data_IF_772706724162
#
_entry.id   IF_772706724162
#
_cell.length_a   1.000
_cell.length_b   1.000
_cell.length_c   1.000
_cell.angle_alpha   90.00
_cell.angle_beta   90.00
_cell.angle_gamma   90.00
#
_symmetry.space_group_name_H-M   'P 1'
#
loop_
_entity.id
_entity.type
_entity.pdbx_description
1 polymer ?
#
# COMPACT_ATOMS: atom_id res chain seq x y z
N UNK A 1 -24.51 -8.15 -0.11
CA UNK A 1 -23.03 -8.34 -0.79
C UNK A 1 -22.08 -7.53 -1.17
N UNK A 2 -22.07 -6.36 -0.49
CA UNK A 2 -21.16 -5.71 -0.47
C UNK A 2 -19.87 -5.72 0.44
N UNK A 3 -20.77 -6.13 2.16
CA UNK A 3 -19.59 -6.88 2.69
C UNK A 3 -18.97 -7.68 2.54
N UNK A 4 -19.23 -8.73 1.80
CA UNK A 4 -18.38 -9.71 1.54
C UNK A 4 -17.10 -9.30 0.65
N UNK A 5 -17.06 -8.20 -0.03
CA UNK A 5 -16.00 -7.68 -0.62
C UNK A 5 -15.02 -7.38 0.41
N UNK A 6 -15.54 -6.83 1.53
CA UNK A 6 -14.63 -6.14 2.67
C UNK A 6 -14.03 -7.26 3.22
N UNK A 7 -14.60 -8.04 3.59
CA UNK A 7 -14.41 -9.24 4.44
C UNK A 7 -13.43 -10.08 3.48
N UNK A 8 -13.78 -10.57 2.49
CA UNK A 8 -12.57 -11.23 1.63
C UNK A 8 -11.19 -10.50 1.21
N UNK A 9 -11.20 -9.22 1.39
CA UNK A 9 -10.33 -8.42 0.91
C UNK A 9 -9.46 -8.33 2.39
N UNK A 10 -10.20 -7.93 3.28
CA UNK A 10 -9.16 -8.28 4.59
C UNK A 10 -8.68 -9.53 4.86
N UNK A 11 -9.07 -10.70 4.56
CA UNK A 11 -8.53 -12.30 4.81
C UNK A 11 -7.38 -12.07 3.71
N UNK A 12 -7.88 -11.29 2.58
CA UNK A 12 -6.29 -11.77 1.38
C UNK A 12 -5.53 -10.54 1.72
N UNK A 13 -5.55 -9.27 2.87
CA UNK A 13 -4.43 -8.59 3.22
C UNK A 13 -3.34 -9.42 4.36
N UNK A 14 -4.14 -10.20 5.16
CA UNK A 14 -3.32 -10.98 6.10
C UNK A 14 -2.65 -12.11 5.64
N UNK A 15 -2.71 -12.62 4.45
CA UNK A 15 -1.05 -13.35 3.78
C UNK A 15 -0.95 -12.62 3.00
N UNK A 16 -1.01 -11.31 2.26
CA UNK A 16 -0.11 -10.65 0.98
C UNK A 16 0.94 -9.63 2.12
N UNK A 17 0.35 -8.94 3.09
CA UNK A 17 1.22 -8.71 4.06
C UNK A 17 2.20 -9.07 4.51
N UNK A 18 2.50 -10.31 5.39
CA UNK A 18 3.34 -11.01 5.63
C UNK A 18 4.29 -11.57 4.71
N UNK A 19 3.67 -11.89 3.23
CA UNK A 19 4.46 -12.49 2.07
C UNK A 19 5.28 -11.04 1.47
N UNK A 20 4.49 -10.57 1.37
CA UNK A 20 5.05 -9.04 1.07
C UNK A 20 6.36 -8.82 1.87
N UNK A 21 6.09 -8.51 3.00
CA UNK A 21 7.68 -8.07 3.83
C UNK A 21 8.49 -9.27 3.64
N UNK A 22 8.22 -10.37 3.60
CA UNK A 22 9.48 -11.70 3.56
C UNK A 22 10.03 -11.77 1.94
N UNK A 23 9.50 -11.16 0.93
CA UNK A 23 10.13 -10.49 -0.17
C UNK A 23 11.22 -9.71 -0.21
N UNK A 24 10.55 -8.28 -0.18
CA UNK A 24 10.80 -7.59 0.37
C UNK A 24 12.41 -7.28 1.32
N UNK A 25 12.55 -7.96 2.39
CA UNK A 25 13.64 -8.08 3.17
C UNK A 25 15.03 -9.18 2.04
N UNK A 26 13.96 -10.13 1.26
CA UNK A 26 15.21 -10.81 0.98
C UNK A 26 15.93 -10.40 -0.59
N UNK A 27 15.23 -9.47 -0.42
CA UNK A 27 15.25 -8.44 -2.31
C UNK A 27 17.20 -7.65 -2.07
N UNK A 28 17.71 -7.99 -2.77
CA UNK A 28 18.89 -7.23 -3.14
C UNK A 28 18.83 -6.45 -4.33
N UNK A 29 19.20 -5.23 -4.60
CA UNK A 29 19.11 -4.54 -5.45
C UNK A 29 20.23 -3.04 -5.45
N UNK A 30 20.73 -2.44 -6.52
CA UNK A 30 21.75 -1.36 -6.59
C UNK A 30 20.35 -0.03 -5.29
N UNK A 31 19.68 -0.28 -5.74
CA UNK A 31 18.36 0.86 -4.86
C UNK A 31 18.44 0.46 -3.97
N UNK A 32 18.29 -0.66 -3.00
CA UNK A 32 17.98 -0.96 -1.92
C UNK A 32 17.04 -2.53 -1.55
N UNK A 33 16.61 -2.78 -0.63
CA UNK A 33 15.58 -4.04 -0.74
C UNK A 33 14.24 -3.77 -1.04
N UNK A 34 13.82 -2.44 -0.27
CA UNK A 34 12.46 -1.54 0.10
C UNK A 34 12.25 -1.19 -1.33
N UNK A 35 12.91 0.19 -1.94
CA UNK A 35 12.69 1.16 -2.91
C UNK A 35 12.54 0.75 -3.71
N UNK A 36 12.80 -0.80 -4.66
CA UNK A 36 12.25 -1.17 -5.89
C UNK A 36 11.37 -1.11 -5.73
N UNK A 37 10.10 -1.46 -4.74
CA UNK A 37 8.87 -2.25 -4.87
C UNK A 37 8.08 -0.73 -4.57
N UNK A 38 8.62 0.17 -3.73
CA UNK A 38 8.03 1.46 -3.83
C UNK A 38 7.47 2.10 -4.87
N UNK A 39 9.07 2.19 -6.02
CA UNK A 39 9.03 3.04 -7.08
C UNK A 39 8.40 1.96 -8.47
N UNK A 40 8.31 0.72 -8.17
CA UNK A 40 8.07 -0.29 -9.63
C UNK A 40 6.83 -0.54 -9.32
N UNK A 41 6.16 -0.86 -8.07
CA UNK A 41 4.59 -1.09 -7.49
C UNK A 41 4.02 0.24 -7.84
N UNK A 42 4.40 1.52 -7.61
CA UNK A 42 3.62 2.61 -7.96
C UNK A 42 2.80 2.99 -8.98
N UNK A 43 3.27 2.25 -9.98
CA UNK A 43 2.59 2.10 -11.44
C UNK A 43 1.79 1.40 -11.75
N UNK A 44 1.69 0.29 -11.06
CA UNK A 44 0.86 -0.60 -11.06
C UNK A 44 -0.91 0.08 -9.63
N UNK A 45 -0.37 0.65 -8.83
CA UNK A 45 -0.71 0.96 -8.15
C UNK A 45 -1.39 2.12 -8.43
N UNK A 46 -0.77 2.84 -8.95
CA UNK A 46 -1.98 4.00 -9.83
C UNK A 46 -2.79 3.84 -11.04
N UNK A 47 -2.81 2.65 -11.82
CA UNK A 47 -3.69 2.08 -13.06
C UNK A 47 -4.70 0.96 -12.14
N UNK A 48 -4.43 0.51 -11.01
CA UNK A 48 -5.77 0.28 -10.29
C UNK A 48 -6.65 0.65 -9.55
N UNK A 49 -5.99 2.37 -9.42
CA UNK A 49 -6.84 3.20 -8.79
C UNK A 49 -7.98 4.02 -9.96
N UNK A 50 -7.87 3.67 -11.53
CA UNK A 50 -8.07 4.26 -12.08
C UNK A 50 -9.12 3.04 -12.94
N UNK A 51 -9.08 1.70 -12.67
CA UNK A 51 -9.60 0.36 -12.57
C UNK A 51 -10.91 0.24 -11.40
N UNK A 52 -10.24 0.81 -10.06
CA UNK A 52 -11.19 0.97 -9.14
C UNK A 52 -12.40 1.89 -9.08
N UNK A 53 -12.41 3.10 -9.68
CA UNK A 53 -12.98 3.92 -10.51
C UNK A 53 -13.59 4.22 -11.28
N UNK A 54 -13.49 3.46 -12.36
CA UNK A 54 -14.04 3.08 -13.83
C UNK A 54 -15.89 2.11 -13.47
N UNK A 55 -16.31 2.48 -13.95
CA UNK A 55 -18.03 2.22 -13.58
C UNK A 55 -18.17 1.08 -14.98
N UNK A 56 -18.20 -0.09 -14.34
CA UNK A 56 -18.61 -1.04 -15.22
C UNK A 56 -19.97 -1.15 -15.81
N UNK A 57 -20.10 -1.45 -17.07
CA UNK A 57 -21.16 -1.63 -17.48
C UNK A 57 -22.18 -3.15 -17.31
N UNK A 58 -21.58 -3.66 -16.17
CA UNK A 58 -22.44 -5.05 -15.77
C UNK A 58 -22.99 -4.98 -14.73
N UNK A 59 -24.09 -5.86 -14.51
CA UNK A 59 -24.78 -6.34 -13.49
C UNK A 59 -24.80 -7.38 -12.90
N UNK A 60 -25.88 -7.68 -12.14
CA UNK A 60 -26.13 -8.56 -10.76
C UNK A 60 -24.56 -9.08 -10.69
N UNK A 61 -24.48 -10.82 -10.59
CA UNK A 61 -23.53 -11.32 -9.89
C UNK A 61 -21.92 -11.33 -10.82
N UNK A 62 -22.06 -10.76 -12.18
CA UNK A 62 -21.24 -10.50 -12.65
C UNK A 62 -20.40 -9.30 -12.66
N UNK A 63 -21.12 -7.98 -12.16
CA UNK A 63 -20.88 -6.72 -11.53
C UNK A 63 -20.01 -7.40 -10.05
N UNK A 64 -20.59 -8.09 -9.41
CA UNK A 64 -20.22 -8.62 -7.79
C UNK A 64 -18.60 -9.33 -8.33
N UNK A 65 -18.49 -10.17 -8.96
CA UNK A 65 -17.30 -10.64 -9.39
C UNK A 65 -16.38 -9.82 -9.53
N UNK A 66 -16.31 -9.16 -11.18
CA UNK A 66 -15.70 -8.19 -11.24
C UNK A 66 -15.33 -7.21 -10.51
N UNK A 67 -16.22 -6.44 -9.23
CA UNK A 67 -15.68 -5.79 -8.12
C UNK A 67 -14.70 -6.21 -6.95
N UNK A 68 -15.21 -7.48 -6.94
CA UNK A 68 -14.19 -8.29 -5.81
C UNK A 68 -12.91 -8.13 -6.47
N UNK A 69 -12.64 -9.06 -7.62
CA UNK A 69 -11.42 -9.12 -8.78
C UNK A 69 -10.82 -7.65 -8.75
N UNK A 70 -11.22 -6.69 -8.98
CA UNK A 70 -10.51 -5.46 -8.77
C UNK A 70 -10.13 -4.65 -7.35
N UNK A 71 -10.94 -5.40 -6.71
CA UNK A 71 -10.40 -4.87 -4.77
C UNK A 71 -9.60 -5.56 -4.58
N UNK A 72 -9.05 -6.95 -4.96
CA UNK A 72 -8.10 -8.13 -4.79
C UNK A 72 -6.97 -7.42 -5.85
N UNK A 73 -6.92 -6.83 -6.60
CA UNK A 73 -5.94 -6.40 -7.41
C UNK A 73 -5.57 -5.22 -6.73
N UNK A 74 -6.52 -3.93 -6.53
CA UNK A 74 -5.97 -3.02 -5.91
C UNK A 74 -5.34 -2.88 -4.62
N UNK A 75 -5.98 -3.84 -3.80
CA UNK A 75 -4.99 -4.65 -2.14
C UNK A 75 -4.06 -4.77 -2.75
N UNK A 76 -3.67 -5.87 -3.55
CA UNK A 76 -2.16 -6.33 -3.80
C UNK A 76 -1.54 -4.68 -4.20
N UNK A 77 -1.62 -4.70 -5.16
CA UNK A 77 -1.00 -3.22 -5.79
C UNK A 77 -0.99 -2.80 -4.31
N UNK A 78 -1.56 -2.21 -3.86
CA UNK A 78 -1.40 -1.32 -2.32
C UNK A 78 -0.30 -2.17 -1.31
N UNK A 79 -0.67 -3.10 -0.89
CA UNK A 79 0.59 -4.12 -0.46
C UNK A 79 1.77 -4.03 -0.89
N UNK A 80 2.05 -4.27 -2.19
CA UNK A 80 3.38 -4.31 -2.36
C UNK A 80 3.98 -2.91 -2.42
N UNK A 81 3.46 -1.71 -2.12
CA UNK A 81 3.81 -0.33 -1.88
C UNK A 81 3.95 -0.20 -0.45
N UNK A 82 3.19 -0.47 0.16
CA UNK A 82 2.43 0.19 1.74
C UNK A 82 3.16 -0.71 2.82
N UNK A 83 3.84 -1.48 2.77
CA UNK A 83 4.33 -2.74 3.23
C UNK A 83 5.94 -2.31 3.02
N UNK A 84 6.41 -2.39 2.25
CA UNK A 84 7.96 -1.90 2.14
C UNK A 84 7.96 -0.33 2.60
N UNK A 85 6.90 0.41 2.14
CA UNK A 85 6.99 2.01 2.79
C UNK A 85 7.05 2.32 3.90
N UNK A 86 6.47 1.75 4.41
CA UNK A 86 6.05 1.45 6.00
C UNK A 86 7.42 0.88 6.75
N UNK A 87 7.97 -0.54 5.93
CA UNK A 87 9.03 -0.99 6.82
C UNK A 87 10.31 -0.55 6.42
N UNK A 88 10.40 0.69 5.51
CA UNK A 88 11.57 1.94 4.72
C UNK A 88 11.29 2.98 6.24
N UNK A 89 10.41 2.97 6.91
CA UNK A 89 10.60 4.46 7.74
C UNK A 89 11.87 3.66 8.99
N UNK A 90 11.29 2.33 9.16
CA UNK A 90 12.47 1.82 10.38
C UNK A 90 13.47 1.47 10.09
N UNK A 91 13.68 1.84 8.94
CA UNK A 91 14.86 1.58 8.49
C UNK A 91 16.01 3.13 8.21
N UNK A 92 15.57 3.99 8.30
CA UNK A 92 16.43 5.19 7.82
C UNK A 92 17.18 5.71 9.32
N UNK A 93 16.93 5.41 10.74
CA UNK A 93 16.96 5.68 11.83
C UNK A 93 17.14 4.29 13.06
N UNK A 94 18.21 4.44 13.89
CA UNK A 94 18.26 3.66 14.67
C UNK A 94 17.93 4.61 16.07
N UNK A 95 17.32 5.52 16.38
CA UNK A 95 17.39 6.68 16.99
C UNK A 95 15.63 6.56 16.98
N UNK A 96 15.11 6.15 18.14
CA UNK A 96 13.44 6.17 18.63
C UNK A 96 12.63 6.90 18.19
N UNK A 97 13.51 8.36 19.27
CA UNK A 97 13.02 9.85 18.76
C UNK A 97 13.29 10.25 17.91
N UNK A 98 13.93 10.64 17.27
CA UNK A 98 13.90 10.64 15.28
C UNK A 98 12.95 9.63 14.39
N UNK A 99 13.41 8.25 15.08
CA UNK A 99 11.92 7.16 14.28
C UNK A 99 10.56 7.93 14.66
N UNK A 100 10.19 8.56 15.64
CA UNK A 100 9.40 8.87 16.30
C UNK A 100 8.76 10.25 15.69
N UNK A 101 9.70 11.41 15.64
CA UNK A 101 9.30 12.47 14.71
C UNK A 101 9.02 12.19 13.20
N UNK A 102 9.36 11.11 12.58
CA UNK A 102 9.69 10.73 11.35
C UNK A 102 8.14 9.84 10.84
N UNK A 103 7.76 9.48 12.00
CA UNK A 103 6.04 8.67 12.11
C UNK A 103 5.24 9.93 12.26
N UNK A 104 5.18 10.51 13.14
CA UNK A 104 4.50 11.68 13.17
C UNK A 104 3.92 12.51 12.28
N UNK A 105 5.02 13.19 11.05
CA UNK A 105 5.09 13.61 10.26
C UNK A 105 4.54 13.17 9.03
N UNK A 106 4.81 11.65 9.27
CA UNK A 106 4.34 11.30 7.89
C UNK A 106 2.78 10.86 8.04
N UNK A 107 2.38 10.39 9.57
CA UNK A 107 0.82 10.76 9.86
C UNK A 107 0.08 11.86 9.47
N UNK A 108 0.77 13.02 10.15
CA UNK A 108 0.54 14.70 9.65
C UNK A 108 0.28 14.82 8.03
N UNK A 109 1.01 14.33 7.19
CA UNK A 109 0.91 13.89 5.49
C UNK A 109 0.21 13.60 4.78
N UNK A 110 -0.18 12.29 6.08
CA UNK A 110 -1.25 11.30 5.05
C UNK A 110 -2.63 11.84 5.98
N UNK A 111 -2.56 12.58 6.49
CA UNK A 111 -4.00 13.37 7.41
C UNK A 111 -4.19 14.18 6.61
N UNK A 112 -3.32 14.73 6.15
CA UNK A 112 -3.67 16.13 5.40
C UNK A 112 -3.76 15.94 3.38
N UNK A 113 -3.54 14.99 3.21
CA UNK A 113 -3.62 14.12 2.28
C UNK A 113 -4.98 13.83 2.11
N UNK A 114 -5.73 12.90 3.04
CA UNK A 114 -6.83 12.88 3.16
C UNK A 114 -7.98 13.33 3.17
N UNK A 115 -7.41 14.44 3.73
CA UNK A 115 -8.22 15.65 3.77
C UNK A 115 -8.48 16.11 2.27
N UNK A 116 -7.51 16.50 1.57
CA UNK A 116 -7.52 17.35 0.66
C UNK A 116 -8.19 16.55 -0.64
N UNK A 117 -8.04 15.10 -0.26
CA UNK A 117 -8.88 14.40 -1.22
C UNK A 117 -10.50 14.35 -0.93
N UNK A 118 -10.97 14.60 0.35
CA UNK A 118 -11.71 14.63 0.74
C UNK A 118 -12.92 15.76 0.19
N UNK A 119 -12.02 16.60 0.21
CA UNK A 119 -12.51 18.34 -0.03
C UNK A 119 -12.56 18.73 -1.46
N UNK A 120 -11.75 17.69 -2.39
CA UNK A 120 -11.24 18.17 -3.67
C UNK A 120 -11.95 17.10 -4.76
N UNK A 121 -12.44 15.82 -3.95
CA UNK A 121 -12.65 14.55 -4.89
C UNK A 121 -13.94 15.17 -5.60
N UNK A 122 -15.12 15.69 -4.88
CA UNK A 122 -16.21 15.82 -5.77
C UNK A 122 -16.16 17.09 -6.57
N UNK A 123 -15.35 18.61 -6.34
CA UNK A 123 -15.26 19.57 -7.11
C UNK A 123 -14.33 18.81 -8.37
N UNK A 124 -13.74 17.86 -8.23
CA UNK A 124 -12.82 17.47 -9.62
C UNK A 124 -13.53 16.56 -10.33
N UNK A 125 -14.67 15.94 -9.86
CA UNK A 125 -15.49 14.82 -10.73
C UNK A 125 -16.54 15.65 -11.50
N UNK A 126 -16.94 16.85 -10.72
CA UNK A 126 -18.12 17.52 -11.55
C UNK A 126 -17.04 18.47 -12.59
N UNK A 127 -16.31 19.22 -12.49
CA UNK A 127 -15.34 19.64 -13.06
C UNK A 127 -14.77 18.70 -14.29
N UNK A 128 -14.25 17.70 -14.57
CA UNK A 128 -13.95 17.09 -15.27
C UNK A 128 -14.82 16.05 -15.53
N UNK A 129 -15.39 15.51 -15.10
CA UNK A 129 -16.78 14.86 -15.81
C UNK A 129 -17.41 15.36 -17.06
N UNK A 130 -17.86 16.82 -17.08
CA UNK A 130 -18.56 17.29 -18.00
C UNK A 130 -20.14 17.49 -17.96
N UNK A 131 -20.49 16.57 -16.98
CA UNK A 131 -22.16 16.36 -17.16
C UNK A 131 -22.31 14.40 -16.61
N UNK A 132 -21.06 14.17 -17.09
CA UNK A 132 -20.81 12.22 -17.13
C UNK A 132 -20.18 12.11 -15.60
N UNK A 133 -20.96 11.72 -14.77
CA UNK A 133 -20.15 11.21 -13.03
C UNK A 133 -19.55 10.23 -13.58
N UNK A 134 -19.23 9.09 -14.03
CA UNK A 134 -18.51 7.96 -14.42
C UNK A 134 -17.37 8.13 -14.80
N UNK A 135 -16.93 9.41 -15.84
CA UNK A 135 -16.03 9.59 -16.36
C UNK A 135 -15.32 10.57 -15.23
N UNK A 136 -15.93 11.73 -14.51
CA UNK A 136 -15.56 12.04 -13.50
C UNK A 136 -14.77 11.83 -12.34
N UNK A 137 -15.40 10.61 -12.17
CA UNK A 137 -14.48 9.44 -11.20
C UNK A 137 -13.28 8.58 -11.86
N UNK A 138 -13.40 8.26 -13.51
CA UNK A 138 -11.93 7.75 -14.29
C UNK A 138 -10.92 9.35 -14.19
N UNK A 139 -11.37 10.22 -14.17
CA UNK A 139 -10.07 11.94 -13.98
C UNK A 139 -9.63 11.47 -12.75
N UNK A 140 -10.53 11.46 -11.89
CA UNK A 140 -10.66 11.50 -10.49
C UNK A 140 -9.08 10.31 -10.18
N UNK A 141 -9.30 9.18 -10.61
CA UNK A 141 -8.54 8.20 -10.49
C UNK A 141 -7.45 8.72 -11.06
N UNK A 142 -7.37 9.21 -12.29
CA UNK A 142 -5.63 9.03 -12.98
C UNK A 142 -4.95 10.35 -12.07
N UNK A 143 -6.14 11.48 -11.90
CA UNK A 143 -5.27 12.30 -10.53
C UNK A 143 -4.52 11.87 -9.69
N UNK A 144 -5.31 11.01 -9.32
CA UNK A 144 -4.79 10.46 -7.52
C UNK A 144 -3.45 9.36 -8.68
N UNK A 145 -3.92 8.74 -9.40
CA UNK A 145 -2.88 8.25 -9.55
C UNK A 145 -1.36 8.40 -9.66
N UNK A 146 -1.52 9.92 -10.71
CA UNK A 146 -0.34 10.24 -11.16
C UNK A 146 0.28 10.90 -9.99
N UNK A 147 -0.80 11.49 -8.86
CA UNK A 147 -0.07 12.14 -7.63
C UNK A 147 0.73 11.00 -6.71
N UNK A 148 0.09 9.97 -6.83
CA UNK A 148 0.79 8.89 -6.08
C UNK A 148 1.53 8.80 -6.29
N UNK A 149 2.36 8.06 -8.14
CA UNK A 149 3.33 7.94 -8.35
C UNK A 149 4.33 8.82 -8.22
N UNK A 150 3.87 10.31 -7.96
CA UNK A 150 5.17 11.69 -8.28
C UNK A 150 5.22 11.27 -7.04
N UNK A 151 4.56 11.34 -5.42
CA UNK A 151 5.33 11.58 -4.12
C UNK A 151 5.85 9.95 -4.08
N UNK A 152 5.90 9.10 -4.10
CA UNK A 152 6.29 7.97 -4.44
C UNK A 152 7.28 7.76 -4.56
N UNK A 153 7.61 8.28 -5.54
CA UNK A 153 9.24 8.50 -6.90
C UNK A 153 9.91 9.38 -5.91
N UNK A 154 9.13 10.77 -5.15
CA UNK A 154 10.14 11.73 -4.73
C UNK A 154 10.59 11.32 -3.42
N UNK A 155 9.84 9.82 -2.66
CA UNK A 155 10.23 9.02 -1.43
C UNK A 155 11.72 8.67 -2.11
N UNK A 156 11.28 7.59 -3.45
CA UNK A 156 12.33 6.98 -3.55
C UNK A 156 13.89 7.36 -3.69
N UNK A 157 13.43 8.75 -4.39
CA UNK A 157 14.61 9.49 -4.64
C UNK A 157 15.54 10.15 -3.92
N UNK A 158 14.59 10.53 -2.93
CA UNK A 158 15.39 11.45 -1.62
C UNK A 158 15.90 10.80 -0.55
N UNK A 159 14.94 9.71 -0.11
CA UNK A 159 15.29 8.54 0.70
C UNK A 159 16.20 7.43 0.80
N UNK A 160 17.22 7.82 0.86
CA UNK A 160 18.44 6.77 1.19
C UNK A 160 18.29 5.36 1.92
N UNK A 161 17.83 4.29 1.43
CA UNK A 161 17.83 2.88 2.55
C UNK A 161 19.51 2.92 2.88
N UNK A 162 19.30 2.66 4.25
CA UNK A 162 20.70 2.15 5.05
C UNK A 162 21.00 1.01 4.62
N UNK A 163 22.26 0.71 3.67
CA UNK A 163 22.44 -0.91 3.92
C UNK A 163 22.76 -1.44 4.63
N UNK A 164 21.96 -2.50 5.77
CA UNK A 164 22.53 -3.37 6.31
C UNK A 164 23.23 -4.79 5.61
N UNK A 165 24.23 -5.00 5.74
CA UNK A 165 24.91 -6.33 5.56
C UNK A 165 24.58 -7.35 6.05
N UNK A 166 23.13 -8.04 6.17
CA UNK A 166 22.44 -9.46 6.25
C UNK A 166 22.55 -10.03 4.92
N UNK A 167 23.75 -10.88 4.81
CA UNK A 167 24.12 -12.20 4.25
C UNK A 167 22.70 -12.84 4.23
N UNK A 168 22.20 -13.27 2.78
CA UNK A 168 20.56 -13.84 2.70
C UNK A 168 21.15 -15.13 3.23
N UNK A 169 22.21 -15.58 3.65
CA UNK A 169 22.17 -17.16 4.56
C UNK A 169 21.45 -16.57 6.02
N UNK A 170 21.55 -15.59 6.34
CA UNK A 170 21.42 -15.42 7.67
C UNK A 170 20.17 -14.86 7.71
N UNK A 171 18.99 -14.99 6.71
CA UNK A 171 17.43 -14.65 7.09
C UNK A 171 17.11 -15.76 7.19
N UNK A 172 16.26 -16.31 8.07
CA UNK A 172 15.14 -17.10 8.60
C UNK A 172 14.09 -17.65 7.91
N UNK A 173 14.65 -19.19 7.14
CA UNK A 173 12.88 -19.30 6.21
C UNK A 173 11.75 -18.75 6.84
N UNK A 174 10.59 -18.97 5.72
CA UNK A 174 9.39 -18.11 5.59
C UNK A 174 8.79 -19.17 7.01
N UNK A 175 9.15 -20.73 6.68
CA UNK A 175 8.51 -21.61 8.00
C UNK A 175 8.91 -21.04 9.26
N UNK A 176 10.41 -20.89 9.89
CA UNK A 176 11.03 -20.36 10.46
C UNK A 176 10.36 -19.13 11.33
N UNK A 177 10.38 -18.36 10.13
CA UNK A 177 9.75 -17.12 10.74
C UNK A 177 8.20 -16.96 10.86
N UNK A 178 7.30 -17.29 10.32
CA UNK A 178 5.98 -17.90 10.76
C UNK A 178 6.07 -18.63 12.22
N UNK A 179 6.72 -19.81 12.80
CA UNK A 179 6.83 -20.74 13.64
C UNK A 179 7.42 -19.78 14.84
N UNK A 180 8.11 -18.67 14.64
CA UNK A 180 8.75 -17.78 15.48
C UNK A 180 7.47 -17.19 15.74
N UNK A 181 6.87 -16.29 14.91
CA UNK A 181 5.60 -15.35 15.22
C UNK A 181 4.89 -16.37 15.66
N UNK A 182 4.20 -17.45 15.74
CA UNK A 182 3.43 -18.66 16.78
C UNK A 182 3.77 -18.47 17.85
N UNK A 183 4.68 -18.44 18.11
CA UNK A 183 5.53 -19.48 19.62
C UNK A 183 5.49 -17.59 20.33
N UNK A 184 5.65 -16.68 20.14
CA UNK A 184 5.64 -15.54 20.42
C UNK A 184 4.81 -15.04 21.22
N UNK A 185 4.55 -15.52 22.45
CA UNK A 185 3.70 -15.00 23.82
C UNK A 185 3.89 -13.46 24.02
N UNK A 186 4.60 -12.51 24.02
CA UNK A 186 4.10 -10.98 23.91
C UNK A 186 3.98 -10.68 22.97
N UNK A 187 3.78 -11.07 21.45
CA UNK A 187 3.34 -10.54 20.37
C UNK A 187 2.16 -10.53 19.91
N UNK A 188 1.57 -12.10 20.55
CA UNK A 188 0.17 -12.27 20.95
C UNK A 188 -0.67 -11.20 21.85
N UNK A 189 -0.06 -11.03 22.97
CA UNK A 189 -0.50 -10.35 24.13
C UNK A 189 -0.66 -8.70 23.05
N UNK A 190 0.07 -8.12 22.63
CA UNK A 190 0.05 -6.98 21.33
C UNK A 190 -0.79 -7.01 20.95
N UNK A 191 -0.86 -7.76 19.81
CA UNK A 191 -2.17 -8.32 19.07
C UNK A 191 -3.34 -8.41 19.38
N UNK A 192 -3.57 -8.83 20.15
CA UNK A 192 -4.58 -9.30 20.94
C UNK A 192 -5.64 -7.78 21.62
N UNK A 193 -4.35 -6.88 21.66
CA UNK A 193 -5.30 -5.27 22.21
C UNK A 193 -5.22 -4.23 21.29
N UNK A 194 -5.03 -4.80 19.94
CA UNK A 194 -5.02 -3.89 19.05
C UNK A 194 -6.41 -4.56 18.21
#
# INVERSE_FOLDING_TARGET
>A
MAGWIYALGIAWDAVTDPFMGYMAERTRTKMGSYRPYIFYGSVPLALSFVLLLWVPPFEGTFLFIFLLLVNLIHRTCFTVVSVPYSSLTARITDDSDERTKLTTARMLAAAAGTFSISALAFPIVLFFGGGEEALGFVYLGLIAGFTAVAILSVTVFFVKERSFEFTKEELPSFKNVFKSVTNNYPFWIVFSAI
#
